data_IF_201408219527
#
_entry.id   IF_201408219527
#
_cell.length_a   1.000
_cell.length_b   1.000
_cell.length_c   1.000
_cell.angle_alpha   90.00
_cell.angle_beta   90.00
_cell.angle_gamma   90.00
#
_symmetry.space_group_name_H-M   'P 1'
#
loop_
_entity.id
_entity.type
_entity.pdbx_description
1 polymer ?
#
# COMPACT_ATOMS: atom_id res chain seq x y z
N UNK A 1 -18.11 61.90 -0.20
CA UNK A 1 -18.09 60.54 -0.26
C UNK A 1 -16.35 59.69 -0.18
N UNK A 2 -16.42 59.21 1.39
CA UNK A 2 -15.74 58.17 1.60
C UNK A 2 -14.22 58.54 1.00
N UNK A 3 -13.24 59.26 2.12
CA UNK A 3 -11.62 58.70 2.38
C UNK A 3 -11.25 57.68 3.17
N UNK A 4 -10.96 56.46 2.82
CA UNK A 4 -11.04 55.42 3.95
C UNK A 4 -9.28 55.59 4.23
N UNK A 5 -9.03 56.07 5.12
CA UNK A 5 -7.84 55.91 6.25
C UNK A 5 -7.87 54.82 6.60
N UNK A 6 -6.82 53.81 6.43
CA UNK A 6 -6.48 52.56 7.11
C UNK A 6 -5.32 53.15 7.69
N UNK A 7 -5.63 52.50 8.95
CA UNK A 7 -4.61 52.57 10.00
C UNK A 7 -4.08 51.18 10.26
N UNK A 8 -2.54 51.00 9.40
CA UNK A 8 -2.23 49.66 9.98
C UNK A 8 -1.59 50.02 11.63
N UNK A 9 -1.95 49.15 12.34
CA UNK A 9 -1.33 48.50 13.05
C UNK A 9 -0.53 47.80 13.32
N UNK A 10 0.48 47.86 14.21
CA UNK A 10 2.19 47.04 14.42
C UNK A 10 1.20 45.83 14.89
N UNK A 11 1.49 44.70 14.29
CA UNK A 11 1.06 43.14 14.81
C UNK A 11 2.45 42.91 15.93
N UNK A 12 2.60 43.68 17.22
CA UNK A 12 3.44 42.80 17.91
C UNK A 12 3.33 41.09 18.21
N UNK A 13 4.51 40.63 17.28
CA UNK A 13 4.83 38.99 16.65
C UNK A 13 5.15 38.66 18.45
N UNK A 14 4.50 38.36 19.11
CA UNK A 14 5.43 37.41 20.40
C UNK A 14 5.65 36.33 19.55
N UNK A 15 7.09 36.21 19.36
CA UNK A 15 8.03 35.04 19.82
C UNK A 15 7.95 34.04 21.44
N UNK A 16 7.18 33.20 20.89
CA UNK A 16 7.24 32.61 21.92
C UNK A 16 8.28 32.14 21.74
N UNK A 17 9.34 32.06 23.08
CA UNK A 17 10.77 31.34 23.05
C UNK A 17 10.33 29.93 23.31
N UNK A 18 10.69 29.33 22.33
CA UNK A 18 10.93 27.81 22.33
C UNK A 18 11.74 27.98 23.81
N UNK A 19 11.15 26.85 24.74
CA UNK A 19 12.35 26.37 25.67
C UNK A 19 13.15 25.44 25.11
N UNK A 20 14.44 26.06 24.95
CA UNK A 20 15.98 25.16 24.77
C UNK A 20 15.28 23.54 24.62
N UNK A 21 15.34 22.99 23.40
CA UNK A 21 15.09 21.50 23.69
C UNK A 21 16.65 20.66 23.69
N UNK A 22 16.40 20.40 24.92
CA UNK A 22 17.71 19.37 25.59
C UNK A 22 18.08 18.36 24.42
N UNK A 23 18.90 17.53 24.17
CA UNK A 23 19.13 16.44 23.28
C UNK A 23 18.76 15.37 24.14
N UNK A 24 17.55 15.29 24.64
CA UNK A 24 17.14 13.92 25.03
C UNK A 24 17.27 12.65 23.80
N UNK A 25 18.27 12.02 24.11
CA UNK A 25 18.72 11.01 23.85
C UNK A 25 16.88 9.40 23.65
N UNK A 26 16.33 10.57 22.35
CA UNK A 26 14.84 9.11 22.48
C UNK A 26 15.47 8.27 22.21
N UNK A 27 15.07 7.53 23.22
CA UNK A 27 15.29 5.94 23.54
C UNK A 27 13.60 5.62 22.74
N UNK A 28 13.19 3.89 22.39
CA UNK A 28 11.80 4.16 21.73
C UNK A 28 11.72 2.29 21.71
N UNK A 29 10.37 2.22 22.97
CA UNK A 29 10.49 0.71 23.00
C UNK A 29 10.06 0.05 21.76
N UNK A 30 10.74 -1.47 21.23
CA UNK A 30 10.24 -1.33 19.86
C UNK A 30 9.05 -1.91 19.27
N UNK A 31 7.77 -1.75 20.20
CA UNK A 31 6.79 -2.05 19.72
C UNK A 31 6.00 -0.45 19.51
N UNK A 32 6.50 0.45 20.13
CA UNK A 32 6.29 1.73 19.41
C UNK A 32 6.96 2.22 18.60
N UNK A 33 8.33 1.76 17.79
CA UNK A 33 8.90 1.81 16.58
C UNK A 33 8.12 0.96 15.68
N UNK A 34 7.96 -0.28 15.46
CA UNK A 34 7.27 -0.78 15.01
C UNK A 34 5.82 -0.40 14.62
N UNK A 35 4.92 -0.03 15.40
CA UNK A 35 4.00 1.10 15.35
C UNK A 35 4.35 2.48 14.52
N UNK A 36 5.15 3.31 14.75
CA UNK A 36 5.31 4.05 13.98
C UNK A 36 5.65 3.83 12.17
N UNK A 37 6.54 2.90 12.40
CA UNK A 37 6.66 2.25 11.15
C UNK A 37 5.98 1.68 10.36
N UNK A 38 4.51 1.29 11.18
CA UNK A 38 3.52 0.82 9.93
C UNK A 38 2.29 2.01 9.73
N UNK A 39 2.93 3.02 10.72
CA UNK A 39 1.53 4.24 10.74
C UNK A 39 2.59 5.05 9.31
N UNK A 40 3.69 4.56 9.28
CA UNK A 40 4.49 5.08 7.45
C UNK A 40 3.92 4.18 6.13
N UNK A 41 3.93 3.33 6.89
CA UNK A 41 3.67 2.13 5.25
C UNK A 41 3.14 0.95 6.41
N UNK A 42 1.62 0.94 5.92
CA UNK A 42 0.97 -0.79 6.64
C UNK A 42 1.20 -1.96 5.72
N UNK A 43 2.35 -2.75 6.81
CA UNK A 43 2.19 -3.84 6.20
C UNK A 43 1.40 -4.45 5.12
N UNK A 44 0.15 -3.90 5.45
CA UNK A 44 -0.88 -4.85 4.49
C UNK A 44 -1.00 -4.47 3.10
N UNK A 45 -0.07 -3.76 2.93
CA UNK A 45 0.42 -3.40 1.58
C UNK A 45 1.12 -4.14 0.84
N UNK A 46 2.09 -4.68 1.36
CA UNK A 46 2.54 -5.44 0.98
C UNK A 46 2.11 -6.50 -0.24
N UNK A 47 2.64 -7.12 -1.15
CA UNK A 47 2.76 -8.47 -1.66
C UNK A 47 2.06 -9.78 -1.34
N UNK A 48 1.17 -9.89 -1.23
CA UNK A 48 0.98 -11.56 -0.34
C UNK A 48 1.91 -12.67 -0.64
N UNK A 49 3.15 -12.31 -1.43
CA UNK A 49 4.23 -14.02 -1.79
C UNK A 49 5.00 -13.15 -0.83
N UNK A 50 5.52 -11.82 -0.09
CA UNK A 50 6.48 -10.94 0.60
C UNK A 50 6.60 -11.52 2.04
N UNK A 51 7.93 -11.15 2.45
CA UNK A 51 7.92 -11.67 3.87
C UNK A 51 8.72 -10.19 4.46
N UNK A 52 7.51 -9.35 4.78
CA UNK A 52 7.60 -8.16 5.60
C UNK A 52 7.49 -8.14 6.73
N UNK A 53 7.38 -6.53 7.78
CA UNK A 53 7.92 -6.63 9.16
C UNK A 53 9.07 -7.26 10.06
N UNK A 54 8.76 -7.43 11.57
CA UNK A 54 10.05 -8.21 12.29
C UNK A 54 10.19 -9.22 11.72
N UNK A 55 11.52 -9.34 11.47
CA UNK A 55 12.20 -10.88 10.88
C UNK A 55 13.06 -11.47 12.57
N UNK A 56 13.64 -10.86 12.91
CA UNK A 56 14.28 -11.37 14.29
C UNK A 56 13.75 -10.17 14.70
N UNK A 57 13.28 -10.97 16.09
CA UNK A 57 12.76 -10.30 17.53
C UNK A 57 13.87 -10.33 18.77
N UNK A 58 14.43 -9.68 19.41
CA UNK A 58 15.02 -9.70 20.55
C UNK A 58 14.25 -10.18 21.80
N UNK A 59 14.52 -10.85 22.69
CA UNK A 59 13.28 -11.11 23.77
C UNK A 59 13.36 -9.85 24.32
N UNK A 60 12.35 -9.29 24.81
CA UNK A 60 11.79 -8.74 25.51
C UNK A 60 12.14 -8.17 27.15
N UNK A 61 12.52 -7.33 27.67
CA UNK A 61 12.37 -5.54 27.15
C UNK A 61 13.48 -5.73 25.82
N UNK A 62 12.79 -4.63 25.25
CA UNK A 62 14.22 -4.10 24.27
C UNK A 62 13.92 -2.69 23.47
N UNK A 63 14.85 -2.05 24.15
CA UNK A 63 14.82 -0.75 23.44
C UNK A 63 15.57 -0.06 22.64
N UNK A 64 15.16 0.44 21.33
CA UNK A 64 16.19 1.23 20.54
C UNK A 64 16.35 2.39 20.66
N UNK A 65 17.86 2.31 21.21
CA UNK A 65 18.40 3.80 20.71
C UNK A 65 19.30 3.75 19.44
N UNK A 66 19.68 2.96 18.99
CA UNK A 66 20.02 3.33 17.46
C UNK A 66 19.67 2.17 16.48
N UNK A 67 18.94 3.13 15.24
CA UNK A 67 18.29 2.35 13.83
C UNK A 67 19.29 2.44 13.30
N UNK A 68 19.66 1.05 12.27
CA UNK A 68 20.52 1.17 11.01
C UNK A 68 19.55 0.99 9.81
N UNK A 69 20.01 1.85 8.85
CA UNK A 69 19.16 1.77 7.23
C UNK A 69 19.97 0.87 6.72
N UNK A 70 19.87 -0.11 5.63
CA UNK A 70 20.39 -1.04 4.44
C UNK A 70 19.18 -1.16 3.37
N UNK A 71 19.87 -0.95 2.40
CA UNK A 71 18.67 -1.55 1.45
C UNK A 71 19.62 -3.03 1.58
N UNK A 72 20.06 -3.89 1.84
CA UNK A 72 20.59 -5.05 1.73
C UNK A 72 21.45 -5.55 3.38
N UNK A 73 20.93 -6.73 3.99
CA UNK A 73 21.99 -6.82 4.93
C UNK A 73 22.89 -8.18 4.54
N UNK A 74 23.76 -7.68 4.07
CA UNK A 74 25.23 -8.69 3.81
C UNK A 74 25.54 -8.85 5.47
N UNK A 75 26.89 -9.98 5.38
CA UNK A 75 27.69 -9.72 6.88
C UNK A 75 28.16 -8.73 6.58
N UNK A 76 28.93 -8.06 5.83
CA UNK A 76 29.79 -6.76 6.27
C UNK A 76 29.18 -5.93 6.70
N UNK A 77 27.62 -5.82 6.10
CA UNK A 77 26.89 -4.88 6.51
C UNK A 77 26.18 -4.88 7.89
N UNK A 78 26.20 -6.08 8.41
CA UNK A 78 26.16 -6.66 9.65
C UNK A 78 26.66 -6.15 10.54
N UNK A 79 28.31 -6.00 10.52
CA UNK A 79 29.46 -6.10 11.26
C UNK A 79 29.77 -4.61 11.18
N UNK A 80 29.56 -3.85 10.23
CA UNK A 80 29.08 -2.29 10.11
C UNK A 80 27.96 -1.87 11.55
N UNK A 81 26.54 -2.48 11.26
CA UNK A 81 25.64 -1.74 12.25
C UNK A 81 26.04 -2.39 13.59
N UNK A 82 26.90 -3.51 14.25
CA UNK A 82 27.45 -3.79 15.34
C UNK A 82 27.93 -2.69 15.76
N UNK A 83 29.23 -2.63 14.64
CA UNK A 83 29.92 -1.44 14.91
C UNK A 83 29.51 0.39 15.35
N UNK A 84 28.47 0.22 14.76
CA UNK A 84 27.59 1.51 15.04
C UNK A 84 26.74 1.18 16.35
N UNK A 85 26.76 0.46 17.65
CA UNK A 85 25.85 0.31 18.42
C UNK A 85 24.21 0.17 17.19
N UNK A 86 24.13 -1.02 16.60
CA UNK A 86 22.81 -0.23 16.35
C UNK A 86 21.78 -1.66 16.88
N UNK A 87 20.42 -1.25 17.78
CA UNK A 87 19.58 -1.60 18.40
C UNK A 87 18.67 -2.32 17.45
N UNK A 88 18.59 -2.08 15.95
CA UNK A 88 17.36 -1.92 15.18
C UNK A 88 18.06 -2.29 13.86
N UNK A 89 18.23 -3.09 12.84
CA UNK A 89 17.67 -2.70 11.48
C UNK A 89 16.75 -3.13 10.87
N UNK A 90 16.53 -1.82 9.55
CA UNK A 90 15.99 -1.81 8.68
C UNK A 90 16.32 -2.17 7.49
N UNK A 91 16.56 -3.45 7.39
CA UNK A 91 16.63 -3.73 5.89
C UNK A 91 15.28 -3.38 4.92
N UNK A 92 15.95 -3.07 3.77
CA UNK A 92 14.75 -2.36 2.68
C UNK A 92 14.39 -4.15 2.20
N UNK A 93 15.55 -5.00 1.45
CA UNK A 93 15.10 -6.46 1.12
C UNK A 93 15.10 -7.56 2.30
N UNK A 94 14.86 -8.61 2.34
CA UNK A 94 14.86 -9.62 3.57
C UNK A 94 15.52 -10.47 3.54
N UNK A 95 16.16 -10.17 4.85
CA UNK A 95 17.44 -11.33 4.54
C UNK A 95 16.97 -12.59 4.53
N UNK A 96 15.48 -13.01 5.49
CA UNK A 96 14.85 -14.27 5.60
C UNK A 96 14.00 -14.03 5.02
N UNK A 97 14.21 -13.85 3.47
CA UNK A 97 12.92 -14.12 2.39
C UNK A 97 12.08 -16.04 2.29
N UNK A 98 12.88 -16.98 2.50
CA UNK A 98 12.32 -17.99 2.59
C UNK A 98 12.40 -18.37 4.12
N UNK A 99 11.13 -19.38 4.20
CA UNK A 99 11.00 -19.97 5.70
C UNK A 99 12.70 -20.59 6.05
N UNK A 100 13.26 -20.84 7.11
CA UNK A 100 14.57 -21.36 7.48
C UNK A 100 14.10 -22.59 8.84
N UNK A 101 14.05 -23.55 8.31
CA UNK A 101 13.93 -24.83 8.67
C UNK A 101 15.26 -25.36 9.97
N UNK A 102 16.14 -24.33 9.67
CA UNK A 102 17.15 -24.63 10.68
C UNK A 102 17.77 -22.82 10.90
N UNK A 103 19.04 -22.78 12.22
CA UNK A 103 19.39 -21.91 12.46
C UNK A 103 20.70 -22.53 12.64
N UNK A 104 21.58 -22.42 12.16
CA UNK A 104 23.13 -22.68 12.06
C UNK A 104 24.12 -22.15 11.81
N UNK A 105 25.52 -22.79 12.28
CA UNK A 105 26.49 -21.30 11.34
C UNK A 105 26.63 -21.94 9.93
N UNK A 106 25.95 -22.39 9.20
CA UNK A 106 26.32 -23.11 7.86
C UNK A 106 26.09 -22.39 7.01
N UNK A 107 24.91 -21.35 6.86
CA UNK A 107 25.08 -20.08 5.53
C UNK A 107 24.93 -18.84 6.26
N UNK A 108 25.21 -17.85 5.37
CA UNK A 108 25.18 -16.73 5.33
C UNK A 108 24.10 -15.62 5.99
N UNK A 109 22.88 -16.31 5.32
CA UNK A 109 21.85 -16.07 6.28
C UNK A 109 21.20 -16.60 7.52
N UNK A 110 21.93 -18.16 7.56
CA UNK A 110 21.45 -18.05 8.73
C UNK A 110 22.44 -17.13 10.63
N UNK A 111 23.98 -16.95 9.61
CA UNK A 111 25.05 -16.61 10.64
C UNK A 111 24.02 -15.08 11.05
N UNK A 112 23.45 -14.56 10.02
CA UNK A 112 22.85 -13.01 10.53
C UNK A 112 22.25 -13.18 11.44
N UNK A 113 20.99 -13.97 11.26
CA UNK A 113 19.81 -13.94 12.40
C UNK A 113 20.79 -14.54 13.67
N UNK A 114 21.65 -15.25 13.88
CA UNK A 114 22.32 -15.47 14.71
C UNK A 114 23.25 -14.70 15.52
N UNK A 115 23.90 -13.88 14.62
CA UNK A 115 24.72 -12.57 14.94
C UNK A 115 23.54 -11.41 15.50
N UNK A 116 22.49 -11.49 15.20
CA UNK A 116 21.28 -10.47 15.29
C UNK A 116 20.76 -10.95 16.97
N UNK A 117 20.45 -12.24 16.96
CA UNK A 117 19.85 -12.64 18.43
C UNK A 117 20.79 -12.54 19.62
N UNK A 118 22.00 -12.94 18.93
CA UNK A 118 23.59 -12.84 19.85
C UNK A 118 23.95 -11.35 20.32
N UNK A 119 23.28 -10.39 19.54
CA UNK A 119 23.92 -9.20 19.69
C UNK A 119 22.87 -8.17 20.27
N UNK A 120 21.80 -8.87 20.36
CA UNK A 120 20.13 -8.12 20.17
C UNK A 120 19.77 -7.13 19.82
N UNK A 121 19.75 -7.63 18.36
CA UNK A 121 19.66 -6.20 17.07
C UNK A 121 18.15 -7.48 16.92
N UNK A 122 17.57 -6.00 16.41
CA UNK A 122 16.15 -6.47 15.60
C UNK A 122 16.39 -6.19 14.38
N UNK A 123 15.93 -7.10 13.57
CA UNK A 123 15.83 -6.94 11.84
C UNK A 123 14.22 -6.90 11.44
N UNK A 124 14.12 -5.50 10.76
CA UNK A 124 12.58 -5.18 10.58
C UNK A 124 13.12 -5.56 8.61
N UNK A 125 12.06 -5.63 7.25
CA UNK A 125 12.09 -5.54 6.53
C UNK A 125 10.65 -5.08 5.92
N UNK A 126 10.69 -3.70 5.22
CA UNK A 126 9.51 -3.22 4.81
C UNK A 126 9.45 -3.66 3.33
N UNK A 127 10.24 -3.79 2.30
CA UNK A 127 10.49 -3.95 1.09
C UNK A 127 9.19 -3.81 0.47
N UNK A 128 8.08 -4.67 -0.25
CA UNK A 128 7.08 -4.19 -1.13
C UNK A 128 5.81 -3.30 -0.92
N UNK A 129 5.69 -3.17 0.94
CA UNK A 129 4.54 -2.16 1.79
C UNK A 129 5.29 -0.72 1.17
N UNK A 130 6.96 -0.86 1.27
CA UNK A 130 7.79 0.49 1.49
C UNK A 130 7.61 1.12 -0.56
N UNK A 131 7.29 -0.01 -1.14
CA UNK A 131 7.18 -0.04 -2.74
C UNK A 131 6.01 0.41 -3.16
N UNK A 132 4.80 0.38 -2.35
CA UNK A 132 3.07 0.43 -2.55
C UNK A 132 2.69 1.50 -1.80
N UNK A 133 3.25 2.40 -0.80
CA UNK A 133 3.23 3.67 -0.15
C UNK A 133 3.11 4.84 -0.72
N UNK A 134 1.78 5.30 -0.32
CA UNK A 134 1.81 6.80 -1.06
C UNK A 134 3.16 7.75 -1.20
N UNK A 135 3.96 7.58 -0.03
CA UNK A 135 4.96 8.32 0.19
C UNK A 135 6.43 7.29 0.14
N UNK A 136 6.13 6.22 -0.74
CA UNK A 136 6.99 5.15 -0.75
C UNK A 136 8.12 5.63 -2.05
N UNK A 137 8.71 4.10 -2.58
CA UNK A 137 10.42 4.45 -3.34
C UNK A 137 9.54 4.89 -4.80
N UNK A 138 8.56 4.21 -5.42
CA UNK A 138 7.58 4.58 -6.37
C UNK A 138 7.64 5.72 -6.76
N UNK A 139 7.02 6.59 -5.88
CA UNK A 139 6.33 7.78 -5.40
C UNK A 139 8.41 9.04 -5.29
N UNK A 140 8.65 8.64 -4.81
CA UNK A 140 10.21 9.09 -4.29
C UNK A 140 11.01 9.20 -6.28
N UNK A 141 10.81 7.89 -6.68
CA UNK A 141 11.23 8.16 -8.06
C UNK A 141 10.67 8.46 -9.32
N UNK A 142 9.36 8.77 -8.62
CA UNK A 142 8.47 9.84 -9.72
C UNK A 142 8.38 11.54 -10.02
N UNK A 143 9.28 12.07 -8.39
CA UNK A 143 9.35 12.84 -8.51
C UNK A 143 10.85 12.82 -9.17
N UNK A 144 11.53 11.91 -9.67
CA UNK A 144 12.94 12.38 -10.92
C UNK A 144 12.54 12.55 -12.09
N UNK A 145 11.11 12.57 -12.34
CA UNK A 145 10.86 12.45 -14.05
C UNK A 145 10.47 14.04 -13.98
N UNK A 146 10.18 14.82 -13.39
CA UNK A 146 9.93 16.05 -13.51
C UNK A 146 8.34 16.57 -12.86
N UNK A 147 7.63 17.68 -13.23
CA UNK A 147 5.83 17.44 -12.79
C UNK A 147 4.94 16.83 -13.78
N UNK A 148 4.55 16.22 -12.78
CA UNK A 148 3.23 15.06 -13.49
C UNK A 148 2.26 14.52 -12.50
N UNK A 149 1.24 14.31 -12.94
CA UNK A 149 0.09 13.76 -12.40
C UNK A 149 0.63 12.03 -12.39
N UNK A 150 0.49 11.38 -11.30
CA UNK A 150 1.25 10.05 -11.13
C UNK A 150 -0.15 9.19 -9.68
N UNK A 151 -0.34 8.19 -10.34
CA UNK A 151 -1.19 6.77 -9.84
C UNK A 151 -0.93 5.83 -10.20
N UNK A 152 -0.94 4.92 -8.98
CA UNK A 152 -0.78 3.30 -8.68
C UNK A 152 -1.00 2.49 -10.15
N UNK A 153 -0.17 2.02 -10.58
CA UNK A 153 -0.44 0.87 -12.11
C UNK A 153 -1.14 -0.39 -11.18
N UNK A 154 -0.64 -0.67 -10.29
CA UNK A 154 -2.00 -1.66 -9.74
C UNK A 154 -2.05 -1.31 -8.10
N UNK A 155 -3.02 -0.68 -7.99
CA UNK A 155 -4.24 0.12 -6.66
C UNK A 155 -3.81 -1.15 -5.89
N UNK A 156 -3.60 -0.68 -4.72
CA UNK A 156 -4.21 -1.77 -3.56
C UNK A 156 -5.76 -1.38 -2.95
N UNK A 157 -6.16 -2.57 -2.38
CA UNK A 157 -7.09 -2.40 -1.58
C UNK A 157 -7.09 -2.53 -0.11
N UNK A 158 -8.70 -1.32 -0.17
CA UNK A 158 -8.05 -0.81 2.20
C UNK A 158 -8.34 -2.57 2.37
N UNK A 159 -8.24 -2.12 3.79
CA UNK A 159 -8.33 -3.47 4.88
C UNK A 159 -9.76 -4.42 5.01
N UNK A 160 -10.41 -3.12 5.05
CA UNK A 160 -11.68 -3.25 5.72
C UNK A 160 -13.31 -2.80 4.31
N UNK A 161 -13.62 -3.46 4.10
CA UNK A 161 -15.13 -3.59 3.25
C UNK A 161 -15.66 -1.96 4.02
N UNK A 162 -16.44 -1.07 2.76
CA UNK A 162 -17.09 0.04 3.19
C UNK A 162 -18.09 0.07 4.39
N UNK A 163 -18.29 -1.25 4.12
CA UNK A 163 -19.64 -1.72 5.18
C UNK A 163 -19.40 -3.11 5.81
N UNK A 164 -19.80 -3.36 6.52
CA UNK A 164 -19.48 -4.70 7.75
C UNK A 164 -20.31 -6.18 6.76
N UNK A 165 -19.34 -6.84 6.63
CA UNK A 165 -19.79 -7.65 5.55
C UNK A 165 -18.79 -8.07 3.82
N UNK A 166 -19.11 -9.18 3.68
CA UNK A 166 -17.83 -9.50 1.86
C UNK A 166 -19.45 -9.30 0.86
N UNK A 167 -20.73 -9.54 1.49
CA UNK A 167 -21.78 -9.84 0.21
C UNK A 167 -22.99 -8.56 0.96
N UNK A 168 -23.33 -8.17 -0.63
CA UNK A 168 -25.17 -7.98 -0.21
C UNK A 168 -26.07 -8.44 -0.65
N UNK A 169 -27.29 -8.63 0.08
CA UNK A 169 -28.01 -9.39 -0.74
C UNK A 169 -29.40 -8.25 -0.90
N UNK A 170 -30.04 -8.58 -1.71
CA UNK A 170 -31.37 -7.67 -2.01
C UNK A 170 -32.62 -8.72 -2.54
N UNK A 171 -33.63 -8.05 -1.51
CA UNK A 171 -35.21 -8.71 -2.20
C UNK A 171 -35.91 -7.88 -1.41
N UNK A 172 -37.08 -8.14 -2.15
CA UNK A 172 -38.49 -7.34 -2.22
C UNK A 172 -38.97 -8.24 -0.92
N UNK A 173 -40.10 -7.56 -0.15
CA UNK A 173 -41.11 -7.66 0.54
C UNK A 173 -42.45 -7.07 0.09
N UNK A 174 -43.34 -8.16 0.08
CA UNK A 174 -45.02 -7.69 -0.29
C UNK A 174 -45.59 -7.34 0.76
N UNK A 175 -45.97 -7.82 1.74
CA UNK A 175 -46.96 -7.71 2.31
C UNK A 175 -46.32 -7.21 4.36
N UNK A 176 -46.44 -6.64 5.21
CA UNK A 176 -46.19 -5.55 5.97
C UNK A 176 -46.34 -6.53 7.17
N UNK A 177 -47.31 -7.42 7.34
CA UNK A 177 -46.69 -8.71 8.30
C UNK A 177 -46.14 -9.41 8.00
N UNK A 178 -45.27 -9.80 7.18
CA UNK A 178 -44.06 -10.94 6.89
C UNK A 178 -43.05 -9.90 6.79
N UNK A 179 -42.92 -8.95 6.64
CA UNK A 179 -41.83 -7.64 6.70
C UNK A 179 -41.05 -8.09 7.82
N UNK A 180 -42.29 -7.92 9.16
CA UNK A 180 -41.11 -7.87 10.50
C UNK A 180 -40.77 -8.94 11.17
N UNK A 181 -41.40 -10.17 10.57
CA UNK A 181 -40.63 -11.53 10.68
C UNK A 181 -39.79 -11.94 9.83
N UNK A 182 -39.75 -11.39 8.79
CA UNK A 182 -38.51 -11.34 7.84
C UNK A 182 -37.31 -10.60 8.21
N UNK A 183 -37.36 -9.76 8.62
CA UNK A 183 -36.48 -8.41 9.03
C UNK A 183 -35.64 -8.94 10.65
N UNK A 184 -36.83 -9.29 11.10
CA UNK A 184 -36.27 -9.88 12.64
C UNK A 184 -35.72 -11.70 13.05
N UNK A 185 -35.69 -12.42 11.70
CA UNK A 185 -35.14 -13.71 11.33
C UNK A 185 -33.90 -12.93 10.77
N UNK A 186 -33.81 -12.47 9.54
CA UNK A 186 -32.67 -12.07 9.14
C UNK A 186 -31.62 -10.96 10.15
N UNK A 187 -31.78 -9.78 10.70
CA UNK A 187 -30.86 -9.36 12.17
C UNK A 187 -30.40 -10.57 12.80
N UNK A 188 -31.70 -11.77 13.38
CA UNK A 188 -30.92 -12.84 14.29
C UNK A 188 -30.25 -13.38 13.92
N UNK A 189 -29.25 -13.56 12.55
CA UNK A 189 -28.65 -14.40 11.83
C UNK A 189 -27.00 -13.24 12.73
N UNK A 190 -25.63 -13.67 13.33
CA UNK A 190 -24.86 -13.58 13.29
C UNK A 190 -24.10 -12.66 12.28
N UNK A 191 -23.42 -11.81 12.31
CA UNK A 191 -22.85 -11.23 11.02
C UNK A 191 -23.40 -10.79 10.25
N UNK A 192 -24.89 -10.50 10.05
CA UNK A 192 -25.74 -9.26 9.37
C UNK A 192 -25.90 -7.99 10.27
N UNK A 193 -26.20 -7.05 8.73
CA UNK A 193 -26.01 -5.77 8.90
C UNK A 193 -27.75 -5.36 8.00
N UNK A 194 -28.53 -5.26 8.67
CA UNK A 194 -29.89 -4.98 7.74
C UNK A 194 -30.16 -3.24 7.52
N UNK A 195 -30.30 -3.07 6.42
CA UNK A 195 -31.43 -2.10 5.91
C UNK A 195 -32.33 -2.17 5.18
N UNK A 196 -33.27 -1.29 4.97
CA UNK A 196 -34.92 -1.45 4.49
C UNK A 196 -35.11 -0.45 4.01
N UNK A 197 -35.71 0.11 3.00
CA UNK A 197 -36.21 1.12 2.22
C UNK A 197 -37.56 0.70 1.18
N UNK A 198 -38.49 1.35 2.04
CA UNK A 198 -39.40 1.52 1.26
C UNK A 198 -39.45 1.77 -0.59
N UNK A 199 -40.09 1.15 -1.28
CA UNK A 199 -40.28 1.12 -2.66
C UNK A 199 -41.27 0.68 -3.66
N UNK A 200 -41.61 2.10 -4.16
CA UNK A 200 -42.78 1.64 -4.92
C UNK A 200 -42.44 0.72 -6.48
N UNK A 201 -42.90 -0.12 -7.01
CA UNK A 201 -42.55 -0.85 -8.36
C UNK A 201 -44.13 -2.02 -8.83
N UNK A 202 -44.34 -1.41 -9.81
CA UNK A 202 -45.37 -1.84 -10.90
C UNK A 202 -46.77 -1.74 -9.90
N UNK A 203 -47.25 0.00 -9.31
CA UNK A 203 -48.15 -0.24 -8.68
C UNK A 203 -48.60 -0.80 -7.43
N UNK A 204 -47.62 -1.57 -6.69
CA UNK A 204 -48.02 -2.32 -5.53
C UNK A 204 -46.98 -1.89 -4.24
N UNK A 205 -47.43 -1.79 -3.20
CA UNK A 205 -46.16 -0.71 -2.22
C UNK A 205 -45.44 -2.17 -1.68
N UNK A 206 -44.03 -2.20 -2.27
CA UNK A 206 -43.27 -3.31 -1.62
C UNK A 206 -42.02 -2.69 -1.00
N UNK A 207 -41.78 -3.21 -0.10
CA UNK A 207 -40.23 -2.82 0.79
C UNK A 207 -39.26 -3.55 0.50
N UNK A 208 -38.14 -3.18 -0.51
CA UNK A 208 -36.90 -3.26 -0.78
C UNK A 208 -35.75 -3.57 0.70
N UNK A 209 -35.34 -5.04 1.17
CA UNK A 209 -34.87 -5.36 2.25
C UNK A 209 -32.99 -5.59 1.53
N UNK A 210 -32.34 -4.55 2.14
CA UNK A 210 -30.82 -4.71 1.55
C UNK A 210 -29.91 -4.49 2.88
N UNK A 211 -29.31 -6.35 2.73
CA UNK A 211 -28.37 -6.57 4.08
C UNK A 211 -26.84 -6.62 3.55
N UNK A 212 -26.71 -6.56 4.72
CA UNK A 212 -24.96 -6.67 4.12
C UNK A 212 -24.68 -8.37 5.04
N UNK A 213 -23.65 -9.00 4.53
CA UNK A 213 -23.61 -10.50 5.50
C UNK A 213 -21.88 -10.53 5.38
N UNK A 214 -21.60 -11.22 6.11
CA UNK A 214 -19.94 -12.05 5.75
C UNK A 214 -20.44 -13.62 4.72
N UNK A 215 -19.66 -14.03 4.55
CA UNK A 215 -19.65 -15.60 3.88
C UNK A 215 -20.58 -16.46 4.33
N UNK A 216 -20.09 -16.45 5.98
CA UNK A 216 -20.99 -17.49 6.27
C UNK A 216 -22.20 -17.13 6.68
N UNK A 217 -22.83 -15.74 6.75
CA UNK A 217 -24.15 -15.59 7.57
C UNK A 217 -24.69 -15.76 5.93
N UNK A 218 -24.18 -15.56 5.03
CA UNK A 218 -25.03 -15.60 3.26
C UNK A 218 -25.55 -16.81 2.91
N UNK A 219 -24.31 -18.07 3.64
CA UNK A 219 -25.43 -19.33 3.54
C UNK A 219 -26.65 -19.49 4.36
N UNK A 220 -26.81 -19.00 5.54
CA UNK A 220 -27.98 -18.79 5.96
C UNK A 220 -28.86 -17.71 5.67
N UNK A 221 -28.98 -16.60 5.33
CA UNK A 221 -29.52 -15.81 4.91
C UNK A 221 -30.18 -16.50 3.46
N UNK A 222 -29.49 -17.30 2.66
CA UNK A 222 -29.47 -17.56 1.05
C UNK A 222 -30.89 -18.74 1.94
N UNK A 223 -30.36 -20.13 3.04
CA UNK A 223 -31.20 -21.16 3.03
C UNK A 223 -32.48 -20.79 3.93
N UNK A 224 -32.82 -19.69 4.62
CA UNK A 224 -33.91 -18.79 4.93
C UNK A 224 -34.84 -18.42 3.80
N UNK A 225 -33.96 -17.34 3.25
CA UNK A 225 -34.89 -16.76 1.78
C UNK A 225 -35.44 -17.89 0.72
N UNK A 226 -34.50 -19.24 0.27
CA UNK A 226 -35.07 -20.23 0.07
C UNK A 226 -36.45 -20.78 0.18
N UNK A 227 -37.11 -20.76 1.73
CA UNK A 227 -38.12 -21.41 2.08
C UNK A 227 -39.31 -20.53 1.54
N UNK A 228 -38.81 -19.50 0.92
CA UNK A 228 -40.21 -18.42 0.14
C UNK A 228 -39.72 -18.48 -1.02
N UNK A 229 -40.30 -19.22 -2.09
CA UNK A 229 -39.87 -18.75 -3.48
C UNK A 229 -40.04 -17.78 -4.22
N UNK A 230 -41.26 -16.89 -3.59
CA UNK A 230 -41.23 -15.68 -4.08
C UNK A 230 -40.29 -14.34 -3.54
N UNK A 231 -39.28 -14.97 -2.38
CA UNK A 231 -38.54 -13.67 -2.13
C UNK A 231 -37.35 -14.71 -2.98
N UNK A 232 -36.71 -15.55 -2.96
CA UNK A 232 -35.81 -16.01 -3.39
C UNK A 232 -35.66 -15.99 -5.46
N UNK A 233 -37.22 -15.76 -5.69
CA UNK A 233 -37.04 -15.70 -6.81
C UNK A 233 -36.54 -14.18 -7.61
N UNK A 234 -36.33 -13.81 -6.63
CA UNK A 234 -36.09 -11.85 -6.44
C UNK A 234 -35.07 -11.19 -5.79
N UNK A 235 -34.54 -12.10 -5.59
CA UNK A 235 -32.96 -11.79 -4.67
C UNK A 235 -31.58 -12.01 -5.77
N UNK A 236 -31.11 -10.78 -5.29
CA UNK A 236 -30.10 -10.61 -5.78
C UNK A 236 -29.15 -10.72 -4.91
N UNK A 237 -27.80 -11.37 -5.34
CA UNK A 237 -26.61 -11.17 -4.26
C UNK A 237 -25.77 -10.69 -4.94
N UNK A 238 -24.78 -9.83 -4.32
CA UNK A 238 -23.60 -9.19 -4.55
C UNK A 238 -22.28 -9.42 -3.87
N UNK A 239 -21.34 -9.76 -4.48
CA UNK A 239 -20.00 -9.38 -3.82
C UNK A 239 -19.85 -7.90 -3.44
N UNK A 240 -19.28 -7.87 -2.29
CA UNK A 240 -18.76 -6.18 -2.21
C UNK A 240 -17.27 -6.87 -2.58
N UNK A 241 -16.61 -5.17 -3.24
CA UNK A 241 -15.45 -4.69 -3.19
C UNK A 241 -14.65 -4.33 -2.47
N UNK A 242 -13.42 -4.49 -1.71
CA UNK A 242 -12.66 -3.24 -1.00
C UNK A 242 -12.41 -2.48 -1.57
N UNK A 243 -12.81 -1.26 -1.10
CA UNK A 243 -12.37 -0.12 -1.83
C UNK A 243 -10.94 0.16 -2.41
N UNK A 244 -10.51 0.67 -3.59
CA UNK A 244 -9.18 1.08 -3.93
C UNK A 244 -8.69 1.90 -3.17
N UNK A 245 -7.07 2.21 -2.92
CA UNK A 245 -6.68 3.31 -2.21
C UNK A 245 -5.60 4.04 -2.96
N UNK A 246 -6.58 5.15 -3.77
CA UNK A 246 -5.94 6.35 -4.66
C UNK A 246 -4.74 6.68 -4.96
N UNK A 247 -3.66 6.32 -3.74
CA UNK A 247 -2.19 6.47 -3.89
C UNK A 247 -1.58 5.35 -3.12
N UNK A 248 -2.29 4.54 -3.13
CA UNK A 248 -1.19 3.47 -2.49
C UNK A 248 -1.53 1.69 -3.85
N UNK A 249 0.06 1.08 -3.57
CA UNK A 249 0.12 0.24 -5.14
C UNK A 249 0.86 0.07 -5.84
N UNK A 250 1.25 -1.11 -6.18
CA UNK A 250 2.68 -1.02 -7.08
C UNK A 250 2.51 -0.63 -8.65
N UNK A 251 3.93 0.41 -8.77
CA UNK A 251 4.41 1.14 -9.94
C UNK A 251 3.45 2.42 -9.66
N UNK A 252 4.17 3.12 -10.67
CA UNK A 252 3.34 4.24 -10.88
C UNK A 252 3.42 4.57 -12.84
N UNK A 253 1.98 5.22 -13.00
CA UNK A 253 1.69 5.24 -14.46
C UNK A 253 2.09 7.27 -13.96
N UNK A 254 3.16 7.69 -14.65
CA UNK A 254 3.02 9.02 -14.30
C UNK A 254 2.61 9.96 -15.75
N UNK A 255 2.04 11.11 -15.41
CA UNK A 255 1.47 11.79 -16.93
C UNK A 255 2.16 12.96 -16.59
N UNK A 256 3.28 13.63 -17.48
CA UNK A 256 3.86 14.87 -17.35
C UNK A 256 3.02 16.23 -17.68
N UNK A 257 2.99 16.86 -17.27
CA UNK A 257 2.30 18.19 -17.60
C UNK A 257 2.85 18.49 -19.24
N UNK A 258 4.11 18.42 -19.26
CA UNK A 258 4.61 18.68 -20.93
C UNK A 258 5.12 17.44 -21.40
N UNK A 259 4.85 17.29 -22.76
CA UNK A 259 5.82 15.53 -23.40
C UNK A 259 7.53 16.03 -22.88
N UNK A 260 8.30 15.65 -22.57
CA UNK A 260 9.72 15.82 -23.02
C UNK A 260 10.68 14.85 -23.64
N UNK A 261 11.49 15.44 -24.63
CA UNK A 261 12.38 14.29 -25.17
C UNK A 261 13.33 13.34 -24.25
N UNK A 262 13.17 11.76 -24.96
CA UNK A 262 14.03 11.06 -23.97
C UNK A 262 14.59 11.36 -23.73
N UNK A 263 16.00 12.03 -24.00
CA UNK A 263 17.42 12.31 -23.84
C UNK A 263 17.39 13.09 -22.37
N UNK A 264 16.15 14.43 -22.36
CA UNK A 264 16.16 14.60 -21.01
C UNK A 264 15.29 14.20 -20.04
N UNK A 265 14.53 13.37 -20.36
CA UNK A 265 13.94 12.07 -19.44
C UNK A 265 15.39 11.56 -18.72
N UNK A 266 16.41 11.16 -19.34
CA UNK A 266 17.18 10.46 -19.16
C UNK A 266 17.85 11.11 -18.21
N UNK A 267 18.28 12.47 -18.49
CA UNK A 267 19.06 13.08 -17.90
C UNK A 267 18.40 13.55 -16.25
N UNK A 268 17.43 13.44 -16.22
CA UNK A 268 16.67 13.59 -15.34
C UNK A 268 16.76 12.96 -14.35
N UNK A 269 16.56 11.49 -15.00
CA UNK A 269 16.53 10.00 -14.07
C UNK A 269 18.34 10.01 -13.53
N UNK A 270 19.05 10.50 -14.37
CA UNK A 270 20.44 9.83 -13.69
C UNK A 270 20.41 11.09 -12.88
N UNK A 271 20.10 12.39 -12.97
CA UNK A 271 20.85 13.26 -12.15
C UNK A 271 20.19 12.92 -10.58
N UNK A 272 18.75 12.22 -10.90
CA UNK A 272 17.79 12.69 -9.56
C UNK A 272 18.13 10.81 -8.99
N UNK A 273 18.98 9.98 -9.58
CA UNK A 273 19.42 9.01 -8.97
C UNK A 273 20.98 8.95 -8.74
N UNK A 274 21.64 9.91 -9.17
CA UNK A 274 23.14 9.95 -8.99
C UNK A 274 23.72 9.39 -9.73
N UNK A 275 23.07 8.73 -11.36
CA UNK A 275 24.06 7.54 -11.74
C UNK A 275 24.48 8.45 -12.84
N UNK A 276 26.03 7.59 -13.26
CA UNK A 276 26.77 8.04 -14.43
C UNK A 276 26.16 7.40 -16.13
N UNK A 277 25.53 6.04 -15.34
CA UNK A 277 25.18 5.28 -16.62
C UNK A 277 23.37 4.83 -16.62
N UNK A 278 22.70 4.67 -17.36
CA UNK A 278 21.66 3.76 -17.43
C UNK A 278 21.77 2.99 -18.70
N UNK A 279 20.65 1.60 -18.57
CA UNK A 279 21.15 0.87 -19.87
C UNK A 279 19.43 1.64 -20.83
N UNK A 280 19.11 1.76 -21.71
CA UNK A 280 18.45 1.51 -22.47
C UNK A 280 17.86 1.05 -23.68
N UNK A 281 16.75 0.77 -23.48
CA UNK A 281 16.37 -0.30 -25.09
C UNK A 281 15.65 0.75 -25.96
N UNK A 282 15.58 0.92 -27.25
CA UNK A 282 14.76 1.75 -27.85
C UNK A 282 14.12 1.06 -28.58
N UNK A 283 12.35 1.68 -28.23
CA UNK A 283 11.74 0.67 -29.58
C UNK A 283 11.88 1.50 -30.74
N UNK A 284 11.73 0.57 -31.52
CA UNK A 284 11.37 0.31 -33.59
C UNK A 284 11.10 1.73 -33.74
N UNK A 285 12.54 2.06 -34.59
CA UNK A 285 11.91 3.55 -34.92
C UNK A 285 12.08 4.80 -34.02
N UNK A 286 11.94 4.81 -32.94
CA UNK A 286 12.62 6.14 -31.55
C UNK A 286 13.86 6.70 -31.72
N UNK A 287 14.19 7.38 -31.42
CA UNK A 287 15.19 8.04 -30.90
C UNK A 287 14.94 8.80 -29.99
N UNK A 288 16.78 9.48 -29.63
CA UNK A 288 16.70 10.40 -28.40
C UNK A 288 15.47 11.65 -28.11
N UNK A 289 15.77 11.94 -29.33
CA UNK A 289 14.77 13.08 -29.62
C UNK A 289 12.88 12.80 -29.57
N UNK A 290 12.84 11.69 -29.58
CA UNK A 290 11.39 11.03 -29.54
C UNK A 290 10.66 11.62 -27.71
N UNK A 291 9.45 11.84 -28.00
CA UNK A 291 8.92 12.81 -26.97
C UNK A 291 8.14 11.49 -26.16
N UNK A 292 8.53 11.60 -24.71
CA UNK A 292 7.65 11.05 -23.85
C UNK A 292 6.87 11.77 -22.80
N UNK A 293 5.20 11.68 -22.76
CA UNK A 293 4.56 11.98 -21.75
C UNK A 293 3.89 10.93 -21.01
N UNK A 294 4.02 9.74 -21.31
CA UNK A 294 3.31 9.05 -20.20
C UNK A 294 4.55 7.91 -19.68
N UNK A 295 5.25 8.02 -18.61
CA UNK A 295 6.09 6.77 -18.08
C UNK A 295 5.21 6.23 -16.84
N UNK A 296 5.85 4.80 -17.61
CA UNK A 296 5.23 3.75 -16.68
C UNK A 296 6.62 3.62 -15.48
N UNK A 297 6.40 3.42 -14.58
CA UNK A 297 7.87 3.08 -13.37
C UNK A 297 7.52 2.22 -12.23
N UNK A 298 8.49 0.96 -12.07
CA UNK A 298 8.51 0.61 -11.05
C UNK A 298 10.10 -0.18 -10.25
N UNK A 299 9.89 0.50 -9.20
CA UNK A 299 11.17 0.12 -8.81
C UNK A 299 11.52 -1.49 -8.30
N UNK A 300 13.09 -2.16 -8.53
CA UNK A 300 13.16 -3.12 -8.23
C UNK A 300 12.32 -3.63 -9.84
N UNK A 301 12.50 -5.19 -9.62
CA UNK A 301 11.97 -6.33 -10.87
C UNK A 301 10.71 -6.09 -11.17
N UNK A 302 10.26 -5.03 -11.71
CA UNK A 302 8.88 -4.42 -12.38
C UNK A 302 8.58 -4.97 -13.45
N UNK A 303 8.84 -5.76 -13.82
CA UNK A 303 8.40 -6.41 -15.12
C UNK A 303 6.89 -7.04 -15.33
N UNK A 304 6.51 -7.83 -13.99
CA UNK A 304 5.10 -7.70 -14.23
C UNK A 304 4.17 -6.86 -13.62
N UNK A 305 4.53 -5.84 -13.16
CA UNK A 305 3.83 -4.71 -12.71
C UNK A 305 3.33 -3.87 -13.63
N UNK A 306 4.34 -3.85 -14.70
CA UNK A 306 4.85 -2.77 -15.81
C UNK A 306 3.50 -3.40 -17.00
N UNK A 307 3.46 -4.63 -16.81
CA UNK A 307 2.80 -5.19 -18.14
C UNK A 307 0.91 -4.87 -18.46
N UNK A 308 1.27 -4.78 -19.42
CA UNK A 308 -0.56 -4.00 -19.95
C UNK A 308 -0.04 -2.33 -19.67
N UNK A 309 0.79 -1.24 -18.95
CA UNK A 309 0.53 -0.37 -19.03
C UNK A 309 0.37 0.20 -19.97
N UNK A 310 0.09 1.22 -20.61
CA UNK A 310 0.25 2.46 -21.86
C UNK A 310 0.94 3.28 -21.86
N UNK A 311 2.68 2.77 -22.08
CA UNK A 311 3.32 4.39 -22.01
C UNK A 311 4.66 4.21 -22.78
N UNK A 312 4.73 5.52 -22.66
CA UNK A 312 5.61 5.61 -24.04
C UNK A 312 7.29 5.26 -23.31
N UNK A 313 7.51 5.44 -22.26
CA UNK A 313 8.84 5.28 -21.17
C UNK A 313 8.37 3.93 -20.54
N UNK A 314 9.34 3.14 -20.45
CA UNK A 314 9.12 2.16 -19.10
C UNK A 314 10.21 2.22 -18.54
N UNK A 315 10.02 2.19 -16.80
CA UNK A 315 11.43 2.41 -16.13
C UNK A 315 11.48 1.69 -14.72
N UNK A 316 12.34 0.71 -14.96
CA UNK A 316 12.27 -0.78 -13.87
C UNK A 316 14.03 -0.73 -13.89
N UNK A 317 13.98 -1.78 -12.46
CA UNK A 317 15.57 -2.52 -12.63
C UNK A 317 15.28 -3.78 -12.81
N UNK A 318 16.32 -4.85 -12.94
CA UNK A 318 16.61 -5.95 -13.00
C UNK A 318 15.83 -6.76 -14.04
N UNK A 319 15.84 -6.05 -15.34
CA UNK A 319 15.41 -6.84 -16.85
C UNK A 319 16.01 -7.42 -17.16
N UNK A 320 15.90 -8.75 -17.08
CA UNK A 320 16.70 -10.12 -18.46
C UNK A 320 15.72 -9.83 -19.40
N UNK A 321 16.86 -10.14 -20.29
CA UNK A 321 16.08 -9.71 -21.66
C UNK A 321 15.28 -11.26 -22.57
N UNK A 322 14.98 -11.91 -21.89
CA UNK A 322 14.71 -13.27 -21.97
C UNK A 322 13.44 -13.08 -22.28
N UNK A 323 12.73 -12.36 -21.84
CA UNK A 323 10.95 -12.39 -21.97
C UNK A 323 10.85 -11.98 -23.61
N UNK A 324 10.58 -12.77 -23.97
CA UNK A 324 10.18 -13.20 -25.56
C UNK A 324 8.70 -13.17 -25.66
N UNK A 325 8.31 -12.01 -25.63
CA UNK A 325 7.05 -11.42 -26.31
C UNK A 325 6.59 -10.02 -26.31
N UNK A 326 6.74 -9.71 -27.36
CA UNK A 326 6.11 -8.37 -28.18
C UNK A 326 6.28 -7.22 -27.23
N UNK A 327 7.09 -6.77 -26.19
CA UNK A 327 7.07 -5.35 -25.79
C UNK A 327 8.10 -4.81 -25.74
N UNK A 328 8.21 -4.01 -27.17
CA UNK A 328 9.43 -2.79 -27.06
C UNK A 328 9.47 -1.78 -26.02
N UNK A 329 10.44 -2.14 -25.78
CA UNK A 329 11.00 -1.02 -24.44
C UNK A 329 11.54 0.10 -24.52
#
# INVERSE_FOLDING_TARGET
MLSSHIRLLPTTVRFVQSLIHNPSSSCMDLKALLSSLNDFASLSFAESWDNVGLLVEPSPPHTVNTLFLTNDLTEEVMEEALQKKADFILSYHPPIFRPMKRITWKTWKERLVIRALENRVAVYSPHTAYDAAPQGVNNWLAKGLGVCTSRPILPSKALNYPTEGTHRVEFNVDHTQDLDKVIATVKGISGVSVTSFSARTDDEEQTRISLNCSQQALVQVVAFLSQNSELYQKTEILSLEKPLLLHTGMGRLCTLDEPVSLATMIERIKRHLKLAHIRLALGVGRTLASQVKVVALCAGSGSSVLQGAEADLYFTEGVSLQTGAETLF
#
